data_IF_003129949542
#
_entry.id   IF_003129949542
#
_cell.length_a   1.000
_cell.length_b   1.000
_cell.length_c   1.000
_cell.angle_alpha   90.00
_cell.angle_beta   90.00
_cell.angle_gamma   90.00
#
_symmetry.space_group_name_H-M   'P 1'
#
loop_
_entity.id
_entity.type
_entity.pdbx_description
1 polymer ?
#
# COMPACT_ATOMS: atom_id res chain seq x y z
N UNK A 1 75.08 79.37 12.96
CA UNK A 1 74.36 77.99 12.16
C UNK A 1 73.87 77.29 12.99
N UNK A 2 72.39 76.93 13.03
CA UNK A 2 71.26 76.60 13.88
C UNK A 2 71.49 74.95 13.73
N UNK A 3 71.66 74.52 14.92
CA UNK A 3 70.99 72.93 14.76
C UNK A 3 70.12 71.87 14.66
N UNK A 4 69.18 73.08 15.15
CA UNK A 4 67.37 72.60 15.50
C UNK A 4 66.67 72.27 14.12
N UNK A 5 67.27 73.20 12.50
CA UNK A 5 66.06 72.92 12.17
C UNK A 5 66.47 71.55 10.92
N UNK A 6 66.67 71.49 10.84
CA UNK A 6 67.40 69.98 10.11
C UNK A 6 66.52 68.46 10.85
N UNK A 7 66.52 68.20 12.18
CA UNK A 7 65.83 67.92 13.02
C UNK A 7 64.31 67.24 12.49
N UNK A 8 63.66 68.97 12.52
CA UNK A 8 62.43 69.37 12.45
C UNK A 8 61.71 68.65 10.88
N UNK A 9 62.81 68.41 9.77
CA UNK A 9 62.65 68.72 8.23
C UNK A 9 62.46 67.15 8.36
N UNK A 10 63.39 66.22 8.93
CA UNK A 10 63.39 64.85 8.71
C UNK A 10 62.50 64.06 9.51
N UNK A 11 62.00 64.33 10.25
CA UNK A 11 60.73 64.34 11.34
C UNK A 11 59.37 63.95 10.64
N UNK A 12 59.02 65.12 9.87
CA UNK A 12 57.97 65.23 9.02
C UNK A 12 57.94 64.81 7.42
N UNK A 13 59.16 64.27 6.98
CA UNK A 13 59.28 63.52 6.11
C UNK A 13 59.22 61.95 6.26
N UNK A 14 59.37 61.46 7.43
CA UNK A 14 59.31 60.20 7.86
C UNK A 14 57.93 59.55 8.12
N UNK A 15 57.29 60.88 9.10
CA UNK A 15 55.67 61.13 9.21
C UNK A 15 55.07 60.50 7.60
N UNK A 16 55.34 61.30 6.83
CA UNK A 16 54.62 61.15 5.57
C UNK A 16 54.68 60.23 4.38
N UNK A 17 56.18 59.36 4.79
CA UNK A 17 56.08 58.08 4.41
C UNK A 17 55.63 56.85 5.16
N UNK A 18 55.50 56.95 5.93
CA UNK A 18 54.72 55.89 6.99
C UNK A 18 53.01 56.05 6.61
N UNK A 19 52.97 57.47 6.39
CA UNK A 19 51.25 57.50 6.58
C UNK A 19 51.37 56.74 4.28
N UNK A 20 51.98 56.81 3.57
CA UNK A 20 51.90 55.97 2.69
C UNK A 20 51.66 54.39 2.11
N UNK A 21 52.76 53.78 3.30
CA UNK A 21 52.39 52.36 3.56
C UNK A 21 51.03 51.64 4.14
N UNK A 22 50.37 52.39 4.91
CA UNK A 22 49.60 51.94 5.49
C UNK A 22 48.22 52.68 4.58
N UNK A 23 48.16 53.46 3.39
CA UNK A 23 47.05 53.68 2.35
C UNK A 23 47.20 51.88 1.46
N UNK A 24 48.21 51.25 1.38
CA UNK A 24 48.09 50.34 0.69
C UNK A 24 47.32 48.93 1.34
N UNK A 25 48.06 48.92 2.75
CA UNK A 25 46.84 47.80 3.43
C UNK A 25 45.72 47.56 3.42
N UNK A 26 45.34 49.27 3.63
CA UNK A 26 43.63 49.52 3.67
C UNK A 26 43.03 48.99 2.42
N UNK A 27 43.60 49.28 1.44
CA UNK A 27 43.07 48.90 -0.07
C UNK A 27 43.00 47.63 0.06
N UNK A 28 44.13 46.53 0.13
CA UNK A 28 44.54 45.28 -0.13
C UNK A 28 43.11 44.79 0.92
N UNK A 29 42.85 45.26 2.53
CA UNK A 29 41.61 44.71 3.06
C UNK A 29 40.84 45.05 2.48
N UNK A 30 40.20 46.18 1.82
CA UNK A 30 38.76 46.42 1.21
C UNK A 30 38.68 45.39 0.35
N UNK A 31 40.15 44.95 -0.80
CA UNK A 31 39.62 44.44 -1.76
C UNK A 31 39.55 42.82 -1.50
N UNK A 32 39.78 42.17 -0.28
CA UNK A 32 39.22 40.94 -0.08
C UNK A 32 38.57 40.83 0.76
N UNK A 33 38.18 41.52 1.92
CA UNK A 33 36.22 41.85 1.64
C UNK A 33 35.40 41.79 0.86
N UNK A 34 35.41 42.70 -0.59
CA UNK A 34 34.49 42.75 -1.13
C UNK A 34 34.52 41.66 -2.31
N UNK A 35 35.82 40.77 -2.65
CA UNK A 35 36.00 39.62 -2.99
C UNK A 35 35.05 38.66 -2.54
N UNK A 36 35.67 38.47 -0.89
CA UNK A 36 34.43 37.54 0.12
C UNK A 36 33.38 38.10 -0.02
N UNK A 37 32.88 38.96 0.09
CA UNK A 37 31.67 39.37 -0.45
C UNK A 37 30.46 38.51 -2.04
N UNK A 38 31.48 39.31 -2.65
CA UNK A 38 31.12 38.63 -4.21
C UNK A 38 31.11 37.30 -4.11
N UNK A 39 32.11 36.13 -3.64
CA UNK A 39 32.43 35.41 -3.50
C UNK A 39 31.44 34.19 -2.66
N UNK A 40 30.70 34.97 -1.59
CA UNK A 40 29.66 34.82 -1.00
C UNK A 40 28.33 34.78 -1.65
N UNK A 41 28.02 35.95 -2.46
CA UNK A 41 26.76 36.79 -3.18
C UNK A 41 26.73 35.56 -4.30
N UNK A 42 28.07 35.11 -5.18
CA UNK A 42 27.84 34.25 -6.21
C UNK A 42 27.00 32.37 -5.55
N UNK A 43 27.91 32.09 -4.47
CA UNK A 43 27.81 31.08 -4.31
C UNK A 43 26.24 30.78 -3.56
N UNK A 44 25.61 31.58 -3.19
CA UNK A 44 24.36 31.81 -2.45
C UNK A 44 23.12 32.07 -3.75
N UNK A 45 23.56 32.48 -4.97
CA UNK A 45 23.11 32.64 -5.86
C UNK A 45 22.94 30.99 -7.01
N UNK A 46 24.25 30.76 -6.98
CA UNK A 46 24.67 29.44 -7.50
C UNK A 46 23.36 27.95 -6.52
N UNK A 47 23.47 28.19 -5.24
CA UNK A 47 22.58 27.67 -4.26
C UNK A 47 21.63 27.70 -4.79
N UNK A 48 20.65 29.22 -4.71
CA UNK A 48 19.29 29.24 -4.93
C UNK A 48 19.13 28.75 -6.55
N UNK A 49 20.05 29.05 -7.33
CA UNK A 49 19.15 28.48 -8.68
C UNK A 49 19.16 26.58 -9.12
N UNK A 50 20.30 26.15 -8.11
CA UNK A 50 20.39 24.73 -8.06
C UNK A 50 19.11 24.45 -7.80
N UNK A 51 18.75 25.04 -6.52
CA UNK A 51 17.68 24.31 -5.59
C UNK A 51 16.47 24.55 -5.94
N UNK A 52 15.97 25.97 -6.72
CA UNK A 52 14.85 25.99 -7.71
C UNK A 52 14.81 25.25 -8.77
N UNK A 53 15.87 24.52 -9.64
CA UNK A 53 16.04 23.54 -10.87
C UNK A 53 15.65 22.30 -9.92
N UNK A 54 16.29 21.90 -9.30
CA UNK A 54 15.79 20.74 -8.52
C UNK A 54 14.10 20.51 -8.37
N UNK A 55 13.49 21.76 -7.47
CA UNK A 55 12.19 22.26 -6.98
C UNK A 55 11.37 21.78 -8.88
N UNK A 56 12.01 22.77 -9.55
CA UNK A 56 10.81 22.13 -11.07
C UNK A 56 11.26 20.96 -11.31
N UNK A 57 12.15 20.42 -11.35
CA UNK A 57 12.43 19.01 -12.11
C UNK A 57 11.60 18.25 -11.73
N UNK A 58 11.05 17.93 -10.02
CA UNK A 58 10.66 17.31 -9.17
C UNK A 58 9.14 17.78 -9.51
N UNK A 59 8.84 18.89 -9.80
CA UNK A 59 7.52 19.04 -10.05
C UNK A 59 7.11 18.48 -11.23
N UNK A 60 7.89 18.66 -12.52
CA UNK A 60 7.78 17.93 -13.75
C UNK A 60 7.85 16.18 -13.30
N UNK A 61 8.56 15.65 -13.28
CA UNK A 61 9.16 14.51 -12.65
C UNK A 61 7.52 13.71 -11.80
N UNK A 62 7.10 14.53 -11.10
CA UNK A 62 5.80 14.47 -10.23
C UNK A 62 4.73 14.55 -11.34
N UNK A 63 4.59 15.18 -11.66
CA UNK A 63 3.58 15.19 -13.14
C UNK A 63 3.17 14.07 -13.85
N UNK A 64 4.43 14.06 -14.18
CA UNK A 64 5.15 12.46 -14.90
C UNK A 64 4.40 11.63 -14.25
N UNK A 65 4.77 11.12 -13.05
CA UNK A 65 4.37 10.06 -12.43
C UNK A 65 3.07 9.72 -12.15
N UNK A 66 2.49 10.86 -12.08
CA UNK A 66 0.77 11.04 -11.13
C UNK A 66 0.06 10.75 -12.54
N UNK A 67 0.39 11.05 -14.18
CA UNK A 67 -0.44 10.90 -15.36
C UNK A 67 0.13 9.41 -15.19
N UNK A 68 1.25 8.91 -15.17
CA UNK A 68 1.13 7.62 -15.28
C UNK A 68 0.65 6.48 -14.29
N UNK A 69 0.63 7.04 -12.75
CA UNK A 69 -0.10 6.11 -12.60
C UNK A 69 -1.51 6.76 -12.40
N UNK A 70 -2.44 7.51 -12.95
CA UNK A 70 -4.07 7.69 -13.45
C UNK A 70 -4.25 6.73 -14.52
N UNK A 71 -3.33 6.60 -15.48
CA UNK A 71 -3.49 6.08 -16.76
C UNK A 71 -3.26 3.88 -16.44
N UNK A 72 -1.97 3.82 -15.82
CA UNK A 72 -1.78 2.35 -15.21
C UNK A 72 -3.04 2.42 -14.58
N UNK A 73 -4.14 2.89 -13.58
CA UNK A 73 -5.12 2.59 -12.76
C UNK A 73 -6.12 2.52 -13.68
N UNK A 74 -6.43 3.53 -14.78
CA UNK A 74 -7.34 2.89 -16.00
C UNK A 74 -7.63 1.73 -16.84
N UNK A 75 -5.81 1.65 -16.89
CA UNK A 75 -5.87 0.28 -17.56
C UNK A 75 -5.50 -0.80 -16.73
N UNK A 76 -5.33 -0.72 -15.17
CA UNK A 76 -5.63 -2.31 -14.17
C UNK A 76 -7.61 -2.11 -14.23
N UNK A 77 -8.27 -1.25 -13.89
CA UNK A 77 -9.54 -1.55 -13.93
C UNK A 77 -10.11 -1.76 -15.33
N UNK A 78 -10.08 -1.38 -16.42
CA UNK A 78 -10.33 -2.20 -17.58
C UNK A 78 -9.52 -3.87 -17.73
N UNK A 79 -8.69 -4.12 -17.41
CA UNK A 79 -7.68 -5.50 -17.50
C UNK A 79 -8.17 -6.46 -16.17
N UNK A 80 -8.93 -5.85 -14.92
CA UNK A 80 -9.36 -6.56 -13.87
C UNK A 80 -10.86 -7.84 -14.17
N UNK A 81 -11.65 -7.12 -15.04
CA UNK A 81 -12.59 -8.35 -15.65
C UNK A 81 -12.20 -9.25 -16.27
N UNK A 82 -10.82 -9.14 -16.85
CA UNK A 82 -9.97 -10.78 -17.46
C UNK A 82 -9.24 -11.38 -16.55
N UNK A 83 -9.25 -11.08 -15.00
CA UNK A 83 -8.53 -11.79 -14.01
C UNK A 83 -9.17 -12.75 -13.27
N UNK A 84 -8.73 -13.90 -13.66
CA UNK A 84 -9.16 -14.98 -12.88
C UNK A 84 -7.91 -15.51 -11.66
N UNK A 85 -8.66 -15.25 -10.73
CA UNK A 85 -7.55 -15.72 -9.64
C UNK A 85 -7.84 -16.48 -9.35
N UNK A 86 -6.93 -17.84 -10.28
CA UNK A 86 -6.68 -19.55 -10.41
C UNK A 86 -5.61 -19.76 -9.10
N UNK A 87 -5.77 -20.24 -7.87
CA UNK A 87 -4.93 -20.56 -6.75
C UNK A 87 -4.20 -22.09 -7.75
N UNK A 88 -3.01 -21.59 -7.76
CA UNK A 88 -2.05 -22.89 -7.91
C UNK A 88 -1.81 -24.13 -7.04
N UNK A 89 -1.93 -24.82 -7.50
CA UNK A 89 -1.97 -26.23 -6.28
C UNK A 89 -0.14 -26.37 -6.54
N UNK A 90 0.34 -26.97 -5.18
CA UNK A 90 2.10 -26.88 -5.19
C UNK A 90 2.19 -28.03 -3.83
N UNK A 91 1.81 -29.05 -4.52
CA UNK A 91 1.93 -30.26 -2.85
C UNK A 91 3.30 -30.50 -2.74
N UNK A 92 4.22 -30.20 -3.23
CA UNK A 92 5.18 -30.13 -2.51
C UNK A 92 6.29 -28.68 -1.95
N UNK A 93 5.76 -27.49 -2.15
CA UNK A 93 5.86 -26.28 -1.34
C UNK A 93 5.69 -26.26 -0.08
N UNK A 94 6.67 -25.78 1.29
CA UNK A 94 6.19 -25.58 2.28
C UNK A 94 5.32 -24.65 2.19
N UNK A 95 4.04 -24.70 3.41
CA UNK A 95 2.85 -23.50 3.30
C UNK A 95 3.72 -22.22 4.00
N UNK A 96 3.72 -21.20 2.97
CA UNK A 96 4.34 -20.03 3.55
C UNK A 96 3.47 -19.35 5.14
N UNK A 97 2.52 -19.69 4.79
CA UNK A 97 1.57 -18.77 6.47
C UNK A 97 2.34 -18.69 7.56
N UNK A 98 3.10 -19.83 7.69
CA UNK A 98 3.73 -20.07 8.98
C UNK A 98 5.31 -19.45 9.37
N UNK A 99 5.45 -18.57 8.09
CA UNK A 99 7.04 -18.18 8.58
C UNK A 99 6.77 -17.10 9.61
N UNK A 100 5.84 -16.00 9.76
CA UNK A 100 5.28 -15.11 10.50
C UNK A 100 5.02 -15.12 11.90
N UNK A 101 4.82 -16.70 12.10
CA UNK A 101 4.67 -17.19 14.03
C UNK A 101 6.18 -17.55 14.02
N UNK A 102 7.23 -18.23 13.16
CA UNK A 102 8.84 -18.52 13.36
C UNK A 102 9.75 -17.46 13.85
N UNK A 103 10.26 -17.90 14.78
CA UNK A 103 11.43 -16.72 15.39
C UNK A 103 12.25 -16.74 14.09
N UNK A 104 13.05 -15.10 14.10
CA UNK A 104 13.87 -15.53 13.01
C UNK A 104 14.87 -16.54 12.46
N UNK A 105 15.46 -17.03 14.01
CA UNK A 105 16.22 -18.31 13.84
C UNK A 105 15.57 -19.28 13.17
N UNK A 106 14.24 -19.85 13.59
CA UNK A 106 13.87 -20.57 12.62
C UNK A 106 12.99 -20.84 11.38
N UNK A 107 12.97 -18.96 11.10
CA UNK A 107 12.66 -18.85 9.80
C UNK A 107 14.13 -19.27 8.88
N UNK A 108 15.10 -18.22 9.39
CA UNK A 108 16.62 -18.85 8.55
C UNK A 108 16.78 -20.64 8.85
N UNK A 109 16.84 -21.03 9.65
CA UNK A 109 16.85 -22.73 9.78
C UNK A 109 15.68 -23.36 8.76
N UNK A 110 14.73 -22.94 8.56
CA UNK A 110 13.64 -22.94 7.59
C UNK A 110 14.02 -22.94 5.72
N UNK A 111 14.10 -21.44 6.03
CA UNK A 111 15.19 -21.43 4.53
C UNK A 111 16.61 -22.02 3.99
N UNK A 112 17.13 -22.54 5.04
CA UNK A 112 18.42 -23.07 5.01
C UNK A 112 17.74 -24.83 4.60
N UNK A 113 16.94 -25.48 5.92
CA UNK A 113 16.30 -26.97 4.83
C UNK A 113 15.95 -26.69 3.65
N UNK A 114 15.17 -26.27 2.94
CA UNK A 114 14.04 -25.66 2.13
C UNK A 114 15.20 -25.44 1.06
N UNK A 115 16.30 -24.43 1.18
CA UNK A 115 17.58 -24.66 0.09
C UNK A 115 18.64 -26.07 0.33
N UNK A 116 18.36 -26.78 1.09
CA UNK A 116 18.92 -28.19 1.13
C UNK A 116 18.02 -29.00 0.24
N UNK A 117 16.92 -29.33 0.77
CA UNK A 117 15.61 -29.84 -0.24
C UNK A 117 15.68 -29.27 -1.72
N UNK A 118 15.58 -28.12 -2.41
CA UNK A 118 15.64 -27.59 -3.61
C UNK A 118 17.13 -28.68 -4.10
N UNK A 119 18.19 -28.08 -3.67
CA UNK A 119 19.23 -28.83 -4.05
C UNK A 119 19.25 -29.93 -4.72
N UNK A 120 18.62 -31.17 -3.42
CA UNK A 120 18.91 -32.84 -3.65
C UNK A 120 17.83 -32.13 -4.60
N UNK A 121 16.44 -31.88 -4.60
CA UNK A 121 15.70 -31.99 -6.15
C UNK A 121 16.43 -32.12 -7.67
N UNK A 122 16.98 -31.03 -7.70
CA UNK A 122 17.95 -30.36 -8.74
C UNK A 122 18.97 -31.33 -9.03
N UNK A 123 19.73 -31.54 -8.09
CA UNK A 123 20.76 -32.90 -8.77
C UNK A 123 20.10 -34.18 -8.76
N UNK A 124 19.03 -34.71 -8.15
CA UNK A 124 18.10 -35.94 -8.97
C UNK A 124 17.79 -35.70 -10.48
N UNK A 125 17.08 -34.53 -10.65
CA UNK A 125 16.63 -34.50 -12.06
C UNK A 125 17.64 -34.08 -13.29
N UNK A 126 19.17 -33.60 -12.90
CA UNK A 126 20.07 -33.39 -14.00
C UNK A 126 19.74 -32.27 -14.27
N UNK A 127 18.66 -30.91 -13.72
CA UNK A 127 18.33 -29.75 -14.60
C UNK A 127 20.19 -28.45 -14.12
N UNK A 128 20.16 -28.54 -15.23
CA UNK A 128 21.34 -27.76 -15.24
C UNK A 128 21.00 -26.26 -14.19
N UNK A 129 22.02 -25.81 -13.11
CA UNK A 129 21.98 -25.01 -12.27
C UNK A 129 21.78 -23.63 -13.05
N UNK A 130 21.94 -23.46 -14.49
CA UNK A 130 21.69 -22.15 -14.67
C UNK A 130 19.59 -22.04 -15.20
N UNK A 131 18.97 -22.95 -15.20
CA UNK A 131 17.66 -22.49 -15.66
C UNK A 131 17.31 -22.39 -14.24
N UNK A 132 17.42 -22.84 -13.27
CA UNK A 132 17.39 -22.44 -11.88
C UNK A 132 17.02 -21.22 -11.59
N UNK A 133 18.20 -20.46 -11.78
CA UNK A 133 18.05 -18.82 -11.50
C UNK A 133 17.27 -18.02 -12.44
N UNK A 134 17.12 -18.72 -13.34
CA UNK A 134 15.67 -17.58 -14.37
C UNK A 134 14.52 -17.20 -14.20
N UNK A 135 14.36 -18.86 -13.18
CA UNK A 135 12.82 -19.09 -12.89
C UNK A 135 12.30 -18.90 -11.11
N UNK A 136 13.82 -18.86 -10.51
CA UNK A 136 13.28 -18.96 -9.23
C UNK A 136 13.96 -17.76 -8.66
N UNK A 137 15.08 -17.00 -8.79
CA UNK A 137 15.81 -16.13 -8.79
C UNK A 137 15.52 -14.77 -8.81
N UNK A 138 15.04 -14.96 -10.27
CA UNK A 138 14.64 -13.70 -11.41
C UNK A 138 13.58 -12.09 -10.94
N UNK A 139 12.76 -12.56 -9.82
CA UNK A 139 11.74 -11.84 -9.35
C UNK A 139 11.90 -10.95 -8.23
N UNK A 140 12.78 -10.92 -7.15
CA UNK A 140 13.16 -10.16 -6.73
C UNK A 140 14.35 -8.76 -7.03
N UNK A 141 14.62 -8.65 -8.37
CA UNK A 141 15.03 -7.36 -8.81
C UNK A 141 14.38 -6.37 -9.42
N UNK A 142 12.79 -7.09 -9.46
CA UNK A 142 12.32 -6.07 -9.56
C UNK A 142 12.04 -4.57 -7.81
N UNK A 143 12.87 -3.95 -8.05
CA UNK A 143 12.61 -2.12 -8.11
C UNK A 143 12.70 -2.54 -6.42
N UNK A 144 12.70 -3.31 -5.29
CA UNK A 144 12.60 -3.05 -3.69
C UNK A 144 13.83 -1.87 -3.29
N UNK A 145 14.22 -0.65 -3.97
CA UNK A 145 15.01 0.09 -3.47
C UNK A 145 13.51 0.62 -2.22
N UNK A 146 13.99 -0.08 -1.00
CA UNK A 146 13.30 0.33 0.26
C UNK A 146 13.78 1.47 0.89
N UNK A 147 13.66 2.47 0.25
CA UNK A 147 14.04 3.55 0.94
C UNK A 147 13.49 4.32 2.09
N UNK A 148 13.22 3.75 2.63
CA UNK A 148 12.68 3.81 4.17
C UNK A 148 13.91 4.25 5.07
N UNK A 149 14.87 4.33 4.73
CA UNK A 149 16.18 4.86 5.47
C UNK A 149 16.59 6.17 4.93
N UNK A 150 15.39 7.07 5.82
CA UNK A 150 15.95 8.43 5.74
C UNK A 150 16.46 8.95 7.29
N UNK A 151 17.41 8.30 7.97
CA UNK A 151 17.66 8.46 8.54
C UNK A 151 19.43 8.11 9.46
N UNK A 152 20.73 7.96 7.99
CA UNK A 152 22.00 8.07 8.18
C UNK A 152 22.79 9.38 8.06
N UNK A 153 22.45 10.56 8.73
CA UNK A 153 23.35 11.58 8.59
C UNK A 153 24.40 11.35 9.42
N UNK A 154 25.53 10.61 9.15
CA UNK A 154 26.84 10.86 9.32
C UNK A 154 27.68 9.51 9.25
N UNK A 155 28.68 9.56 8.64
CA UNK A 155 30.53 9.91 8.46
C UNK A 155 30.88 9.95 6.61
N UNK A 156 31.40 10.74 6.80
CA UNK A 156 32.14 10.95 5.35
C UNK A 156 33.52 10.17 5.41
N UNK A 157 33.38 9.01 4.78
CA UNK A 157 34.65 8.84 4.19
C UNK A 157 34.93 9.33 2.64
N UNK A 158 35.38 9.81 2.23
CA UNK A 158 35.26 10.02 1.20
C UNK A 158 36.83 9.11 0.48
N UNK A 159 36.37 8.02 -0.55
CA UNK A 159 37.07 7.22 -1.62
C UNK A 159 36.74 8.08 -2.83
N UNK A 160 37.24 8.69 -3.73
CA UNK A 160 37.82 8.69 -5.20
C UNK A 160 37.11 7.72 -6.06
N UNK A 161 36.42 8.02 -6.70
CA UNK A 161 35.70 6.95 -7.97
C UNK A 161 37.61 6.76 -8.87
N UNK A 162 38.01 5.74 -8.73
CA UNK A 162 38.92 5.29 -9.90
C UNK A 162 37.96 4.99 -10.82
N UNK A 163 38.27 5.05 -11.83
CA UNK A 163 37.60 5.11 -13.37
C UNK A 163 38.14 3.69 -14.38
N UNK A 164 38.70 3.43 -13.89
CA UNK A 164 39.62 2.09 -14.55
C UNK A 164 39.28 0.52 -14.06
N UNK A 165 39.07 0.43 -12.90
CA UNK A 165 38.71 -0.75 -12.82
C UNK A 165 38.07 -2.09 -14.22
N UNK A 166 38.82 -2.48 -14.98
CA UNK A 166 38.52 -3.14 -15.71
C UNK A 166 38.14 -4.63 -15.51
N UNK A 167 37.36 -4.90 -14.38
CA UNK A 167 37.32 -6.81 -13.62
C UNK A 167 35.79 -6.49 -13.30
N UNK A 168 34.79 -6.35 -13.88
CA UNK A 168 33.59 -6.68 -13.91
C UNK A 168 33.34 -7.69 -15.05
N UNK A 169 33.49 -8.75 -14.77
CA UNK A 169 33.55 -10.06 -15.69
C UNK A 169 33.32 -11.67 -14.07
N UNK A 170 32.10 -11.67 -14.04
CA UNK A 170 31.78 -12.90 -13.31
C UNK A 170 31.26 -12.41 -11.92
N UNK A 171 30.90 -11.64 -11.48
CA UNK A 171 29.70 -11.65 -10.14
C UNK A 171 28.63 -13.08 -10.93
N UNK A 172 29.65 -14.33 -10.31
CA UNK A 172 28.99 -15.59 -10.26
C UNK A 172 28.39 -15.15 -8.40
N UNK A 173 27.10 -15.04 -8.89
CA UNK A 173 26.27 -14.92 -7.09
C UNK A 173 26.58 -16.39 -6.49
N UNK A 174 27.16 -16.15 -5.06
CA UNK A 174 27.25 -16.70 -3.87
C UNK A 174 26.29 -17.79 -3.78
N UNK A 175 25.91 -19.03 -4.17
CA UNK A 175 24.92 -19.51 -4.64
C UNK A 175 24.45 -20.07 -2.91
N UNK A 176 25.20 -19.38 -1.97
CA UNK A 176 25.10 -19.49 -0.28
C UNK A 176 24.82 -18.33 0.28
N UNK A 177 24.24 -17.28 -0.14
CA UNK A 177 23.33 -16.93 0.34
C UNK A 177 21.99 -16.94 0.52
N UNK A 178 21.42 -17.69 1.65
CA UNK A 178 20.12 -18.26 2.45
C UNK A 178 19.44 -17.05 2.01
N UNK A 179 19.87 -16.00 1.92
CA UNK A 179 18.57 -14.77 2.22
C UNK A 179 18.36 -14.39 0.79
N UNK A 180 18.92 -14.82 -0.09
CA UNK A 180 18.14 -14.31 -1.19
C UNK A 180 16.67 -15.34 -1.81
N UNK A 181 16.58 -16.34 -1.11
CA UNK A 181 15.49 -17.59 -1.36
C UNK A 181 14.11 -16.71 -1.20
N UNK A 182 13.25 -16.84 -2.24
CA UNK A 182 12.46 -15.87 -2.74
C UNK A 182 10.61 -16.81 -1.59
N UNK A 183 10.22 -16.19 -1.02
CA UNK A 183 9.18 -17.10 -0.65
C UNK A 183 7.80 -16.71 -1.06
N UNK A 184 6.71 -17.60 -2.14
CA UNK A 184 6.04 -17.34 -2.94
C UNK A 184 4.52 -17.53 -2.10
N UNK A 185 3.50 -16.69 -2.65
CA UNK A 185 2.51 -16.71 -1.83
C UNK A 185 1.38 -18.41 -2.39
N UNK A 186 0.55 -18.23 -1.86
CA UNK A 186 -0.27 -19.75 -2.41
C UNK A 186 -1.19 -19.71 -3.86
N UNK A 187 -0.87 -18.17 -4.50
CA UNK A 187 -1.53 -17.80 -5.64
C UNK A 187 -0.13 -17.91 -6.79
N UNK A 188 1.13 -18.29 -6.54
CA UNK A 188 2.24 -18.15 -6.97
C UNK A 188 2.91 -16.64 -6.81
N UNK A 189 2.61 -15.80 -7.28
CA UNK A 189 3.29 -14.38 -6.78
C UNK A 189 3.07 -14.33 -5.26
N UNK A 190 4.33 -13.16 -4.46
CA UNK A 190 4.16 -13.02 -3.17
C UNK A 190 2.81 -12.65 -2.71
N UNK A 191 2.46 -13.42 -1.66
CA UNK A 191 1.39 -13.05 -0.44
C UNK A 191 1.21 -11.50 -0.53
N UNK A 192 0.40 -10.52 -0.68
CA UNK A 192 -0.97 -10.95 -1.03
C UNK A 192 -1.81 -11.09 -2.01
N UNK A 193 -0.30 -10.90 -3.08
CA UNK A 193 -0.58 -10.83 -4.92
C UNK A 193 -1.18 -11.94 -5.38
N UNK A 194 -2.14 -11.83 -6.47
CA UNK A 194 -3.18 -12.55 -7.32
C UNK A 194 -2.23 -12.99 -8.44
N UNK A 195 -1.85 -11.96 -9.34
CA UNK A 195 -1.03 -11.89 -10.61
C UNK A 195 0.40 -11.58 -10.15
N UNK A 196 1.37 -12.02 -10.82
CA UNK A 196 2.68 -11.34 -10.85
C UNK A 196 2.67 -9.56 -11.04
N UNK A 197 3.11 -8.88 -10.34
CA UNK A 197 3.05 -7.16 -10.52
C UNK A 197 3.21 -7.19 -12.03
N UNK A 198 2.91 -6.11 -12.47
CA UNK A 198 2.47 -5.88 -14.31
C UNK A 198 3.47 -5.17 -14.02
N UNK A 199 4.77 -4.30 -14.49
CA UNK A 199 5.65 -3.78 -15.00
C UNK A 199 5.55 -3.13 -16.17
N UNK A 200 4.94 -1.76 -16.47
CA UNK A 200 4.69 -0.76 -17.41
C UNK A 200 5.75 0.29 -17.50
N UNK A 201 6.15 0.71 -18.50
CA UNK A 201 6.81 1.97 -18.64
C UNK A 201 6.23 3.06 -19.24
N UNK A 202 5.95 4.23 -19.20
CA UNK A 202 4.60 5.15 -19.83
C UNK A 202 6.18 6.38 -19.90
N UNK A 203 6.66 6.13 -21.29
CA UNK A 203 7.22 7.74 -21.21
C UNK A 203 8.81 7.53 -20.64
N UNK A 204 9.21 8.22 -19.42
CA UNK A 204 10.38 8.63 -18.62
C UNK A 204 9.61 7.48 -17.33
N UNK A 205 8.56 7.43 -16.68
CA UNK A 205 7.57 7.02 -15.39
C UNK A 205 7.82 5.49 -15.79
N UNK A 206 8.28 4.36 -14.44
CA UNK A 206 7.99 3.48 -14.46
C UNK A 206 6.82 3.16 -13.70
N UNK A 207 5.55 2.14 -14.19
CA UNK A 207 4.77 1.96 -13.39
C UNK A 207 4.35 0.47 -13.26
N UNK A 208 4.39 0.43 -11.76
CA UNK A 208 4.34 -0.90 -10.85
C UNK A 208 2.50 -1.49 -11.26
N UNK A 209 1.70 -2.24 -11.65
CA UNK A 209 0.64 -3.04 -10.78
C UNK A 209 0.49 -4.31 -9.95
N UNK A 210 -0.22 -3.74 -8.81
CA UNK A 210 -0.03 -5.15 -7.89
C UNK A 210 -2.08 -5.43 -8.15
N UNK A 211 -1.88 -6.47 -8.05
CA UNK A 211 -3.48 -6.75 -7.70
C UNK A 211 -3.69 -7.73 -6.40
N UNK A 212 -4.47 -7.33 -5.55
CA UNK A 212 -4.39 -8.27 -3.74
C UNK A 212 -5.88 -8.82 -3.91
N UNK A 213 -5.88 -9.54 -3.25
CA UNK A 213 -6.79 -10.57 -2.98
C UNK A 213 -7.57 -9.67 -1.43
N UNK A 214 -8.47 -8.84 -1.17
CA UNK A 214 -8.97 -8.28 0.34
C UNK A 214 -10.06 -9.68 0.87
N UNK A 215 -10.07 -10.46 0.42
CA UNK A 215 -11.12 -11.93 0.80
C UNK A 215 -9.71 -12.69 1.53
N UNK A 216 -8.68 -12.54 1.33
CA UNK A 216 -7.24 -13.27 2.03
C UNK A 216 -7.08 -12.68 3.09
N UNK A 217 -7.81 -11.22 3.36
CA UNK A 217 -7.37 -10.51 4.64
C UNK A 217 -8.62 -10.71 5.88
N UNK A 218 -8.36 -10.40 6.96
CA UNK A 218 -9.02 -10.15 8.45
C UNK A 218 -10.08 -9.30 8.10
N UNK A 219 -11.38 -9.37 7.80
CA UNK A 219 -12.17 -7.97 8.06
C UNK A 219 -12.40 -6.76 9.31
N UNK A 220 -11.77 -6.39 9.20
CA UNK A 220 -11.77 -5.63 9.86
C UNK A 220 -12.98 -4.73 10.91
N UNK A 221 -14.04 -4.58 9.59
CA UNK A 221 -15.45 -4.70 9.98
C UNK A 221 -16.01 -5.74 10.82
N UNK A 222 -15.76 -6.60 11.40
CA UNK A 222 -16.18 -7.44 12.51
C UNK A 222 -15.84 -7.09 13.79
N UNK A 223 -14.84 -6.24 13.93
CA UNK A 223 -15.16 -5.18 15.06
C UNK A 223 -15.88 -4.45 15.53
N UNK A 224 -16.83 -3.81 14.33
CA UNK A 224 -18.14 -2.99 14.45
C UNK A 224 -19.22 -3.98 14.85
N UNK A 225 -19.19 -5.07 14.56
CA UNK A 225 -20.55 -6.15 14.90
C UNK A 225 -21.11 -5.66 15.68
N UNK A 226 -22.66 -5.53 15.53
CA UNK A 226 -23.84 -5.23 15.75
C UNK A 226 -24.94 -6.16 16.59
N UNK A 227 -24.89 -7.55 15.76
CA UNK A 227 -25.20 -8.54 15.79
C UNK A 227 -25.17 -9.66 17.06
N UNK A 228 -26.41 -9.18 18.31
CA UNK A 228 -25.95 -9.87 19.56
C UNK A 228 -25.34 -11.47 19.76
N UNK A 229 -25.59 -11.83 18.52
CA UNK A 229 -25.04 -13.31 18.93
C UNK A 229 -23.53 -13.31 18.16
N UNK A 230 -23.57 -12.46 17.37
CA UNK A 230 -22.18 -12.81 16.76
C UNK A 230 -21.46 -11.81 17.10
N UNK A 231 -21.64 -10.53 17.45
CA UNK A 231 -20.19 -9.77 18.50
C UNK A 231 -19.31 -10.07 18.84
N UNK A 232 -19.48 -10.49 19.85
CA UNK A 232 -18.86 -11.12 20.76
C UNK A 232 -17.61 -11.93 19.99
N UNK A 233 -18.30 -12.75 19.38
CA UNK A 233 -17.64 -13.71 18.45
C UNK A 233 -16.46 -13.23 17.42
N UNK A 234 -17.10 -11.83 16.80
CA UNK A 234 -16.34 -11.35 15.86
C UNK A 234 -15.52 -10.51 16.29
N UNK A 235 -15.34 -9.74 17.52
CA UNK A 235 -14.83 -9.01 18.27
C UNK A 235 -13.86 -9.99 18.96
N UNK A 236 -13.71 -10.95 19.34
CA UNK A 236 -12.78 -11.92 19.50
C UNK A 236 -11.84 -12.11 18.19
N UNK A 237 -12.34 -12.68 16.94
CA UNK A 237 -11.88 -12.78 15.64
C UNK A 237 -10.40 -11.89 15.96
N UNK A 238 -10.94 -9.96 15.81
CA UNK A 238 -9.90 -9.40 15.89
C UNK A 238 -8.98 -9.12 16.69
N UNK A 239 -9.41 -9.40 17.76
CA UNK A 239 -8.51 -9.44 18.84
C UNK A 239 -7.24 -10.38 18.99
N UNK A 240 -8.06 -11.80 18.92
CA UNK A 240 -6.86 -12.92 18.20
C UNK A 240 -6.03 -12.51 17.24
N UNK A 241 -6.29 -12.15 16.28
CA UNK A 241 -5.59 -11.51 14.87
C UNK A 241 -4.54 -10.46 15.49
N UNK A 242 -4.89 -9.88 16.82
CA UNK A 242 -4.04 -8.53 16.85
C UNK A 242 -3.11 -9.15 17.90
N UNK A 243 -3.86 -10.13 18.41
CA UNK A 243 -2.43 -10.92 19.18
C UNK A 243 -1.26 -11.90 18.32
N UNK A 244 -1.90 -12.44 17.64
CA UNK A 244 -1.06 -13.32 16.38
C UNK A 244 0.10 -12.03 15.56
N UNK A 245 -0.58 -10.93 15.30
CA UNK A 245 0.26 -10.00 15.10
C UNK A 245 1.40 -9.28 16.05
N UNK A 246 1.62 -9.82 16.96
CA UNK A 246 2.03 -9.62 18.59
C UNK A 246 1.86 -7.84 18.75
N UNK A 247 0.60 -7.64 18.60
CA UNK A 247 0.35 -5.99 19.25
C UNK A 247 -0.15 -6.48 20.87
N UNK A 248 0.28 -5.19 21.69
CA UNK A 248 0.42 -5.59 22.79
C UNK A 248 -1.22 -5.15 23.47
N UNK A 249 -1.65 -5.73 24.73
CA UNK A 249 -2.69 -5.32 24.69
C UNK A 249 -3.04 -3.58 24.99
N UNK A 250 -2.36 -2.97 25.18
CA UNK A 250 -2.65 -1.44 25.48
C UNK A 250 -2.67 -1.08 24.18
N UNK A 251 -2.36 -1.56 23.00
CA UNK A 251 -2.27 -1.23 21.70
C UNK A 251 -3.48 -2.00 20.88
N UNK A 252 -4.34 -2.79 20.82
CA UNK A 252 -5.39 -3.51 20.83
C UNK A 252 -6.59 -3.00 21.43
N UNK A 253 -6.84 -2.15 23.30
CA UNK A 253 -7.55 -1.86 23.30
C UNK A 253 -8.38 -0.70 22.92
N UNK A 254 -7.35 0.40 22.36
CA UNK A 254 -7.33 1.60 21.65
C UNK A 254 -8.00 1.19 20.20
N UNK A 255 -7.58 0.52 19.49
CA UNK A 255 -8.16 0.02 18.40
C UNK A 255 -9.72 -0.36 18.50
N UNK A 256 -10.14 -1.45 18.96
CA UNK A 256 -10.90 -1.43 19.76
C UNK A 256 -12.39 -0.49 20.14
N UNK A 257 -11.53 0.25 20.78
CA UNK A 257 -12.42 1.18 20.99
C UNK A 257 -12.56 2.43 19.62
N UNK A 258 -11.81 2.55 19.35
CA UNK A 258 -11.75 3.26 17.81
C UNK A 258 -13.41 2.40 16.97
N UNK A 259 -13.53 1.13 17.02
CA UNK A 259 -14.42 0.39 16.34
C UNK A 259 -15.34 0.39 16.79
N UNK A 260 -15.21 0.71 17.79
CA UNK A 260 -16.94 0.64 18.75
C UNK A 260 -17.04 2.12 18.65
N UNK A 261 -16.96 3.09 18.40
CA UNK A 261 -17.01 4.55 18.37
C UNK A 261 -17.40 4.48 16.64
N UNK A 262 -16.94 3.97 15.49
CA UNK A 262 -17.57 4.05 14.20
C UNK A 262 -18.56 2.91 14.12
N UNK A 263 -18.96 1.88 15.02
CA UNK A 263 -20.06 1.37 15.10
C UNK A 263 -21.70 2.11 15.30
N UNK A 264 -21.49 3.73 16.12
CA UNK A 264 -22.27 4.60 16.39
C UNK A 264 -22.54 5.34 15.28
N UNK A 265 -21.86 5.18 13.99
CA UNK A 265 -21.78 6.78 12.75
C UNK A 265 -22.57 5.38 11.97
N UNK A 266 -21.97 4.42 11.94
CA UNK A 266 -22.69 2.84 10.75
C UNK A 266 -22.68 1.75 10.84
N UNK A 267 -23.61 0.88 11.75
CA UNK A 267 -23.54 -0.65 12.74
C UNK A 267 -23.44 -1.30 11.52
N UNK A 268 -22.70 -2.48 11.81
CA UNK A 268 -22.35 -3.34 10.78
C UNK A 268 -23.13 -5.07 11.54
N UNK A 269 -23.74 -5.33 10.03
CA UNK A 269 -24.29 -7.05 9.95
C UNK A 269 -23.98 -7.61 9.09
N UNK A 270 -23.65 -9.21 9.91
CA UNK A 270 -23.11 -10.23 8.90
C UNK A 270 -24.25 -10.77 7.51
N UNK A 271 -25.20 -10.20 8.35
CA UNK A 271 -26.37 -10.61 7.39
C UNK A 271 -26.91 -9.18 6.38
N UNK A 272 -26.71 -8.41 5.95
CA UNK A 272 -26.75 -7.64 5.72
C UNK A 272 -27.90 -7.10 4.53
N UNK A 273 -28.86 -6.31 4.84
CA UNK A 273 -30.28 -6.40 3.74
C UNK A 273 -29.59 -5.09 2.70
N UNK A 274 -29.93 -5.66 1.67
CA UNK A 274 -30.13 -4.24 0.41
C UNK A 274 -30.79 -3.22 1.31
N UNK A 275 -29.81 -1.92 0.83
CA UNK A 275 -30.30 -0.40 1.62
C UNK A 275 -31.40 -0.07 0.81
N UNK A 276 -32.26 0.11 0.90
CA UNK A 276 -33.22 1.21 0.19
C UNK A 276 -33.24 2.56 0.69
N UNK A 277 -32.49 3.46 -0.43
CA UNK A 277 -32.47 4.51 -0.37
C UNK A 277 -34.11 5.60 -0.48
N UNK A 278 -34.15 6.53 -0.02
CA UNK A 278 -35.58 7.25 -0.53
C UNK A 278 -34.90 8.57 -1.09
N UNK A 279 -34.97 8.75 -1.90
CA UNK A 279 -34.15 9.49 -2.83
C UNK A 279 -35.30 10.86 -3.12
N UNK A 280 -35.21 12.19 -2.56
CA UNK A 280 -36.61 13.18 -2.92
C UNK A 280 -36.01 13.96 -4.21
N UNK A 281 -36.36 13.12 -5.57
CA UNK A 281 -36.14 13.79 -7.04
C UNK A 281 -37.21 14.93 -7.33
N UNK A 282 -36.73 15.98 -7.69
CA UNK A 282 -37.66 16.84 -8.49
C UNK A 282 -37.85 16.53 -9.58
N UNK A 283 -39.38 16.81 -9.50
CA UNK A 283 -39.65 16.07 -11.04
C UNK A 283 -39.70 17.25 -12.08
N UNK A 284 -39.09 16.74 -13.06
CA UNK A 284 -38.60 17.22 -14.04
C UNK A 284 -40.15 18.20 -14.64
N UNK A 285 -40.03 19.34 -14.66
CA UNK A 285 -41.19 19.56 -15.16
C UNK A 285 -41.41 19.71 -16.58
N UNK A 286 -40.50 19.22 -17.10
CA UNK A 286 -40.13 18.88 -18.49
C UNK A 286 -40.60 18.20 -19.55
N UNK A 287 -41.65 17.08 -19.07
CA UNK A 287 -41.88 15.79 -19.64
C UNK A 287 -43.32 16.20 -20.21
N UNK A 288 -43.03 17.09 -21.09
CA UNK A 288 -44.30 17.17 -21.95
C UNK A 288 -45.15 16.60 -22.49
N UNK A 289 -46.42 16.40 -21.48
CA UNK A 289 -47.94 15.54 -22.31
C UNK A 289 -47.85 16.03 -23.98
N UNK A 290 -47.85 15.09 -24.73
CA UNK A 290 -47.80 15.12 -26.12
C UNK A 290 -49.92 15.31 -26.14
N UNK A 291 -50.04 16.52 -25.91
CA UNK A 291 -51.51 17.24 -26.00
C UNK A 291 -51.85 17.12 -27.76
N UNK A 292 -52.44 15.84 -28.03
CA UNK A 292 -53.20 16.11 -29.21
C UNK A 292 -54.30 17.21 -29.19
N UNK A 293 -54.26 18.05 -30.53
CA UNK A 293 -55.01 19.25 -30.70
C UNK A 293 -56.41 19.42 -30.62
N UNK A 294 -56.62 20.47 -29.88
CA UNK A 294 -58.18 20.74 -30.01
C UNK A 294 -57.87 22.06 -29.64
N UNK A 295 -58.69 23.17 -30.79
CA UNK A 295 -58.52 24.18 -30.54
C UNK A 295 -60.21 25.34 -29.80
N UNK A 296 -59.77 26.31 -30.01
CA UNK A 296 -60.59 27.62 -29.49
C UNK A 296 -61.26 27.45 -28.18
N UNK A 297 -60.79 28.42 -27.07
CA UNK A 297 -61.27 29.84 -26.97
C UNK A 297 -60.72 30.48 -25.78
N UNK A 298 -60.11 31.38 -26.18
CA UNK A 298 -60.84 32.85 -25.33
C UNK A 298 -59.84 32.99 -23.80
N UNK A 299 -58.51 33.88 -23.49
CA UNK A 299 -58.20 34.97 -22.90
C UNK A 299 -58.94 35.70 -21.37
N UNK A 300 -57.91 35.55 -20.77
CA UNK A 300 -57.89 36.56 -19.47
C UNK A 300 -58.39 36.04 -18.03
N UNK A 301 -56.99 35.85 -17.19
CA UNK A 301 -56.69 36.12 -15.86
C UNK A 301 -55.79 36.43 -15.88
N UNK A 302 -54.70 37.40 -15.21
CA UNK A 302 -53.02 36.71 -14.83
C UNK A 302 -53.42 36.24 -13.17
N UNK A 303 -52.96 35.67 -12.95
CA UNK A 303 -52.74 35.27 -11.21
C UNK A 303 -51.42 34.10 -11.71
N UNK A 304 -50.68 34.65 -10.78
CA UNK A 304 -49.15 34.00 -10.58
C UNK A 304 -49.40 33.14 -9.59
N UNK A 305 -49.85 31.26 -10.14
CA UNK A 305 -49.57 30.59 -9.22
C UNK A 305 -48.31 29.94 -9.55
N UNK A 306 -47.64 30.06 -8.38
CA UNK A 306 -46.29 29.36 -8.42
C UNK A 306 -46.74 27.81 -8.20
N UNK A 307 -47.00 26.99 -9.14
CA UNK A 307 -47.36 25.45 -9.09
C UNK A 307 -45.94 24.94 -8.37
N UNK A 308 -46.83 24.59 -7.10
CA UNK A 308 -46.11 23.33 -6.22
C UNK A 308 -45.31 22.04 -7.10
N UNK A 309 -44.32 22.12 -7.01
CA UNK A 309 -43.12 21.32 -7.77
C UNK A 309 -43.57 20.21 -6.67
N UNK A 310 -44.62 18.79 -7.15
CA UNK A 310 -44.76 17.64 -6.48
C UNK A 310 -42.90 16.87 -6.37
N UNK A 311 -42.62 16.84 -5.38
CA UNK A 311 -41.54 16.33 -5.04
C UNK A 311 -42.15 14.79 -5.18
N UNK A 312 -41.26 13.97 -6.26
CA UNK A 312 -41.40 12.88 -6.22
C UNK A 312 -40.71 11.37 -5.47
N UNK A 313 -40.69 11.29 -4.08
CA UNK A 313 -40.12 9.97 -3.49
C UNK A 313 -39.73 8.98 -4.40
N UNK A 314 -39.04 8.68 -4.55
CA UNK A 314 -38.29 7.27 -5.56
C UNK A 314 -37.82 6.92 -4.67
N UNK A 315 -37.91 5.55 -3.92
CA UNK A 315 -37.22 4.66 -3.53
C UNK A 315 -36.40 3.72 -4.14
N UNK A 316 -35.19 3.79 -4.31
CA UNK A 316 -34.06 3.21 -5.08
C UNK A 316 -32.90 2.61 -4.15
N UNK A 317 -33.24 0.85 -4.38
CA UNK A 317 -32.55 0.39 -3.68
C UNK A 317 -31.04 0.05 -3.61
N UNK A 318 -30.10 0.56 -3.23
CA UNK A 318 -28.93 0.69 -3.08
C UNK A 318 -28.08 -0.87 -3.36
N UNK A 319 -27.31 -1.04 -4.29
CA UNK A 319 -26.60 -2.75 -4.02
C UNK A 319 -26.17 -2.98 -3.07
N UNK A 320 -25.35 -4.16 -2.71
CA UNK A 320 -24.43 -4.67 -1.52
C UNK A 320 -23.52 -4.00 -1.71
N UNK A 321 -22.60 -3.63 -2.69
CA UNK A 321 -21.49 -3.09 -2.48
C UNK A 321 -21.83 -1.57 -2.27
N UNK A 322 -22.58 -1.29 -1.89
CA UNK A 322 -22.87 0.37 -1.56
C UNK A 322 -22.28 -0.08 0.29
N UNK A 323 -22.89 -0.57 1.00
CA UNK A 323 -22.19 -1.06 2.02
C UNK A 323 -20.60 -1.38 2.22
N UNK A 324 -20.23 -1.63 1.58
CA UNK A 324 -18.57 -2.14 1.06
C UNK A 324 -18.08 -0.61 1.37
N UNK A 325 -18.67 0.04 0.02
CA UNK A 325 -18.25 1.62 0.03
C UNK A 325 -18.16 2.33 1.23
N UNK A 326 -19.45 1.93 2.00
CA UNK A 326 -19.54 2.94 2.97
C UNK A 326 -18.11 2.63 4.39
N UNK A 327 -18.38 1.50 4.18
CA UNK A 327 -17.57 0.73 5.31
C UNK A 327 -16.03 1.18 5.13
N UNK A 328 -15.95 1.17 3.43
CA UNK A 328 -14.20 1.49 3.48
C UNK A 328 -13.89 2.92 3.55
N UNK A 329 -14.84 4.09 3.35
CA UNK A 329 -14.78 5.05 3.84
C UNK A 329 -14.38 5.41 5.15
N UNK A 330 -15.17 4.71 5.98
CA UNK A 330 -15.45 4.66 7.80
C UNK A 330 -13.74 4.45 7.97
N UNK A 331 -13.29 3.12 7.57
CA UNK A 331 -12.10 2.46 7.79
C UNK A 331 -10.67 3.10 6.94
N UNK A 332 -11.02 3.68 6.16
CA UNK A 332 -10.03 4.67 5.42
C UNK A 332 -10.15 6.27 5.95
N UNK A 333 -11.04 6.75 6.69
CA UNK A 333 -10.94 7.93 8.29
C UNK A 333 -10.15 7.78 8.62
N UNK A 334 -9.89 9.05 9.42
CA UNK A 334 -8.57 9.30 10.74
C UNK A 334 -9.39 8.66 11.70
N UNK A 335 -10.16 8.15 11.90
CA UNK A 335 -11.41 7.97 13.54
C UNK A 335 -9.85 6.55 13.70
N UNK A 336 -9.56 5.60 12.96
CA UNK A 336 -8.46 4.31 13.13
C UNK A 336 -7.37 4.94 13.10
N UNK A 337 -5.92 4.31 14.28
CA UNK A 337 -4.92 5.07 13.98
C UNK A 337 -4.25 3.74 13.10
N UNK A 338 -3.62 4.12 11.80
CA UNK A 338 -3.22 3.50 10.78
C UNK A 338 -2.51 2.98 10.73
N UNK A 339 -1.63 4.32 11.66
CA UNK A 339 -0.16 4.14 11.83
C UNK A 339 0.36 2.76 13.20
N UNK A 340 -0.33 3.03 14.00
CA UNK A 340 -0.34 1.83 14.73
C UNK A 340 0.04 0.38 13.94
N UNK A 341 -1.04 0.08 13.33
CA UNK A 341 -1.42 -1.16 12.39
C UNK A 341 0.01 -1.36 11.40
N UNK A 342 0.44 -0.40 10.85
CA UNK A 342 1.32 -0.17 9.89
C UNK A 342 2.98 -0.31 10.49
N UNK A 343 3.06 -0.53 11.85
CA UNK A 343 3.91 -0.53 12.64
C UNK A 343 4.72 -2.11 12.63
N UNK A 344 5.95 -2.12 12.19
CA UNK A 344 6.56 -3.42 11.81
C UNK A 344 6.17 -4.48 13.02
N UNK A 345 5.58 -5.84 12.80
CA UNK A 345 5.93 -6.59 14.05
C UNK A 345 7.09 -7.29 14.50
N UNK A 346 8.17 -7.19 13.72
CA UNK A 346 9.85 -7.39 14.26
C UNK A 346 10.50 -6.17 14.06
N UNK A 347 11.50 -5.68 14.58
CA UNK A 347 12.47 -5.04 14.72
C UNK A 347 13.57 -5.16 13.65
N UNK A 348 13.76 -6.30 13.47
CA UNK A 348 14.42 -6.44 12.10
C UNK A 348 13.92 -6.13 10.91
N UNK A 349 15.51 -4.94 10.56
CA UNK A 349 15.17 -4.73 9.10
C UNK A 349 14.75 -5.56 7.11
N UNK A 350 14.83 -6.92 8.05
CA UNK A 350 14.70 -7.88 6.37
C UNK A 350 13.58 -8.54 6.53
N UNK A 351 12.60 -8.10 7.65
CA UNK A 351 11.22 -8.16 8.02
C UNK A 351 10.00 -7.12 8.33
N UNK A 352 9.94 -6.48 7.07
CA UNK A 352 8.93 -5.39 7.40
C UNK A 352 7.50 -5.92 6.85
N UNK A 353 7.06 -6.96 8.02
CA UNK A 353 5.57 -7.51 8.20
C UNK A 353 4.87 -6.34 9.41
N UNK A 354 3.80 -6.08 8.84
CA UNK A 354 2.79 -5.23 9.87
C UNK A 354 1.17 -5.43 10.04
N UNK A 355 0.54 -5.60 10.63
CA UNK A 355 -0.94 -5.88 11.06
C UNK A 355 -1.99 -5.11 9.46
N UNK A 356 -1.79 -4.20 9.63
CA UNK A 356 -2.06 -3.44 8.08
C UNK A 356 -1.79 -4.64 7.17
N UNK A 357 -1.47 -4.79 6.82
CA UNK A 357 -0.85 -6.08 5.63
C UNK A 357 -2.11 -6.75 5.53
N UNK A 358 -2.32 -7.67 6.79
CA UNK A 358 -3.32 -8.35 6.64
C UNK A 358 -4.83 -8.32 7.19
N UNK A 359 -5.11 -7.06 7.43
CA UNK A 359 -6.31 -6.37 7.72
C UNK A 359 -6.87 -6.25 6.19
N UNK A 360 -8.58 -5.95 6.10
CA UNK A 360 -8.88 -5.62 4.88
C UNK A 360 -9.46 -4.28 5.38
N UNK A 361 -9.30 -3.07 5.03
CA UNK A 361 -9.85 -1.71 5.34
C UNK A 361 -11.05 -1.85 3.88
N UNK A 362 -11.57 -2.50 2.76
CA UNK A 362 -12.27 -2.14 1.48
C UNK A 362 -13.66 -3.10 2.57
N UNK A 363 -14.11 -3.42 3.51
CA UNK A 363 -14.98 -3.57 4.03
C UNK A 363 -15.31 -5.27 3.27
N UNK A 364 -14.56 -5.77 3.27
CA UNK A 364 -15.15 -7.17 3.17
C UNK A 364 -15.50 -7.97 4.25
N UNK A 365 -16.28 -8.65 3.92
CA UNK A 365 -17.10 -9.59 4.85
C UNK A 365 -16.79 -10.94 5.07
N UNK A 366 -16.42 -11.54 4.34
CA UNK A 366 -16.07 -12.80 4.40
C UNK A 366 -14.39 -13.08 4.12
N UNK A 367 -13.83 -13.90 4.81
CA UNK A 367 -12.17 -14.63 4.30
C UNK A 367 -12.24 -15.65 3.54
N UNK A 368 -11.28 -15.64 2.26
CA UNK A 368 -11.42 -16.46 1.60
C UNK A 368 -10.13 -17.68 1.72
N UNK A 369 -11.09 -19.06 1.78
CA UNK A 369 -10.26 -20.31 2.91
C UNK A 369 -8.81 -20.45 2.22
N UNK A 370 -9.33 -20.29 0.94
CA UNK A 370 -8.22 -20.98 -0.18
C UNK A 370 -6.87 -19.85 0.17
N UNK A 371 -6.83 -19.00 0.17
CA UNK A 371 -6.01 -17.41 0.10
C UNK A 371 -5.61 -17.05 1.19
N UNK A 372 -6.62 -17.05 2.96
CA UNK A 372 -5.87 -16.22 3.75
C UNK A 372 -5.01 -17.54 4.42
N UNK A 373 -3.71 -16.13 4.88
CA UNK A 373 -2.93 -17.12 5.97
C UNK A 373 -3.39 -18.03 7.33
N UNK A 374 -2.18 -18.84 7.76
CA UNK A 374 -2.71 -19.47 8.93
C UNK A 374 -3.17 -18.42 9.69
N UNK A 375 -2.65 -17.17 10.06
CA UNK A 375 -3.10 -16.20 11.26
C UNK A 375 -3.80 -15.91 11.18
N UNK A 376 -4.63 -15.48 9.82
CA UNK A 376 -5.95 -14.90 9.75
C UNK A 376 -6.85 -16.26 9.69
N UNK A 377 -6.54 -17.13 9.04
CA UNK A 377 -7.84 -18.45 9.33
C UNK A 377 -8.06 -18.69 10.81
N UNK A 378 -6.60 -18.87 11.53
CA UNK A 378 -7.13 -19.05 12.92
C UNK A 378 -7.92 -18.03 14.09
N UNK A 379 -7.16 -16.70 13.68
CA UNK A 379 -8.81 -15.89 14.00
C UNK A 379 -9.87 -15.80 14.05
N UNK A 380 -10.36 -16.44 12.38
CA UNK A 380 -11.58 -16.39 11.77
C UNK A 380 -11.97 -17.76 12.52
N UNK A 381 -11.46 -18.51 12.73
CA UNK A 381 -11.85 -20.00 13.61
C UNK A 381 -12.26 -19.97 14.97
N UNK A 382 -11.50 -19.17 15.73
CA UNK A 382 -11.08 -18.84 16.90
C UNK A 382 -13.12 -19.03 17.59
N UNK A 383 -13.82 -18.95 16.89
CA UNK A 383 -15.14 -19.13 17.81
C UNK A 383 -15.64 -20.39 17.82
N UNK A 384 -14.86 -21.11 16.36
CA UNK A 384 -15.36 -22.31 15.63
C UNK A 384 -14.86 -23.39 17.15
N UNK A 385 -13.96 -23.08 17.88
CA UNK A 385 -13.23 -23.95 18.48
C UNK A 385 -12.18 -24.98 17.54
N UNK A 386 -10.92 -25.17 18.02
CA UNK A 386 -10.21 -26.10 17.43
C UNK A 386 -8.89 -24.89 16.46
N UNK A 387 -9.07 -23.87 16.59
CA UNK A 387 -8.67 -22.97 15.21
C UNK A 387 -7.62 -23.49 14.61
N UNK A 388 -6.03 -23.89 15.68
CA UNK A 388 -4.90 -23.94 14.96
C UNK A 388 -5.00 -25.13 14.07
N UNK A 389 -5.76 -25.99 14.96
CA UNK A 389 -6.04 -27.81 13.99
C UNK A 389 -6.88 -27.68 12.48
N UNK A 390 -8.12 -26.68 12.71
CA UNK A 390 -8.68 -26.37 11.75
C UNK A 390 -7.84 -25.75 10.37
N UNK A 391 -7.29 -24.26 10.65
CA UNK A 391 -6.20 -23.91 9.74
C UNK A 391 -5.63 -24.50 9.18
N UNK A 392 -4.41 -25.36 10.04
CA UNK A 392 -3.54 -26.39 9.40
C UNK A 392 -4.34 -27.51 8.60
N UNK A 393 -5.47 -27.91 8.83
CA UNK A 393 -6.19 -29.29 8.26
C UNK A 393 -6.66 -28.72 6.82
N UNK A 394 -7.11 -26.90 6.67
CA UNK A 394 -7.20 -26.22 5.56
C UNK A 394 -6.25 -26.11 4.87
N UNK A 395 -5.25 -25.42 5.42
CA UNK A 395 -3.42 -25.73 4.36
C UNK A 395 -3.63 -26.83 3.56
N UNK A 396 -3.51 -27.85 4.67
CA UNK A 396 -3.09 -28.72 4.29
C UNK A 396 -4.11 -29.92 2.73
N UNK A 397 -5.33 -29.28 3.28
CA UNK A 397 -6.11 -29.79 1.97
C UNK A 397 -6.28 -29.02 0.97
N UNK A 398 -5.91 -27.41 0.94
CA UNK A 398 -5.78 -26.97 -0.44
C UNK A 398 -5.04 -27.18 -1.26
N UNK A 399 -3.35 -27.22 -0.60
CA UNK A 399 -2.38 -27.64 -0.88
C UNK A 399 -2.66 -29.01 -1.79
N UNK A 400 -3.14 -29.79 -2.13
CA UNK A 400 -3.95 -30.55 -2.65
C UNK A 400 -4.93 -30.21 -3.37
N UNK A 401 -5.58 -29.29 -3.55
CA UNK A 401 -6.47 -28.91 -3.89
C UNK A 401 -7.72 -28.14 -3.61
N UNK A 402 -7.64 -26.56 -4.06
CA UNK A 402 -8.03 -25.04 -3.31
C UNK A 402 -10.11 -26.53 -3.74
N UNK A 403 -10.82 -25.35 -2.48
CA UNK A 403 -11.99 -25.61 -2.41
C UNK A 403 -12.99 -25.03 -3.58
N UNK A 404 -13.35 -26.24 -4.41
CA UNK A 404 -14.48 -25.56 -5.31
C UNK A 404 -15.73 -24.65 -4.69
N UNK A 405 -16.10 -24.86 -3.57
CA UNK A 405 -16.92 -24.05 -3.10
C UNK A 405 -17.55 -24.43 -1.27
N UNK A 406 -18.03 -23.87 -0.63
CA UNK A 406 -18.26 -23.80 0.41
C UNK A 406 -18.88 -25.62 0.74
N UNK A 407 -19.28 -25.93 0.14
CA UNK A 407 -20.02 -27.59 0.52
C UNK A 407 -18.77 -28.67 0.33
N UNK A 408 -18.43 -28.38 -0.81
CA UNK A 408 -16.83 -28.87 -1.06
C UNK A 408 -15.87 -29.51 0.63
N UNK A 409 -15.81 -27.87 0.89
CA UNK A 409 -15.20 -27.65 1.87
C UNK A 409 -15.68 -27.93 3.58
N UNK A 410 -17.18 -28.04 3.32
CA UNK A 410 -17.77 -28.95 4.55
C UNK A 410 -17.29 -30.25 4.27
N UNK A 411 -17.49 -30.99 2.87
CA UNK A 411 -17.35 -32.35 2.83
C UNK A 411 -16.33 -32.74 3.38
N UNK A 412 -15.05 -31.91 2.93
CA UNK A 412 -13.63 -32.30 2.61
C UNK A 412 -13.22 -32.26 4.83
N UNK A 413 -13.72 -31.45 5.08
CA UNK A 413 -13.42 -30.96 6.52
C UNK A 413 -14.20 -31.73 7.69
N UNK A 414 -14.95 -32.97 7.15
CA UNK A 414 -15.90 -33.65 7.99
C UNK A 414 -16.11 -33.47 10.17
N UNK A 415 -14.94 -33.40 10.24
CA UNK A 415 -14.30 -33.74 11.85
C UNK A 415 -14.78 -32.37 12.33
N UNK A 416 -14.16 -31.56 11.69
CA UNK A 416 -14.88 -29.79 11.76
C UNK A 416 -16.17 -29.43 11.85
N UNK A 417 -17.32 -30.13 11.11
CA UNK A 417 -18.13 -29.55 10.69
C UNK A 417 -19.16 -28.54 11.77
N UNK A 418 -19.15 -28.89 12.72
CA UNK A 418 -19.84 -28.28 14.01
C UNK A 418 -19.28 -26.73 13.73
N UNK A 419 -17.81 -26.84 13.74
CA UNK A 419 -17.21 -25.29 13.95
C UNK A 419 -17.08 -24.57 12.52
N UNK A 420 -16.97 -25.61 11.37
CA UNK A 420 -17.27 -24.96 10.47
C UNK A 420 -18.66 -24.19 9.82
N UNK A 421 -19.47 -24.74 10.45
CA UNK A 421 -21.15 -24.72 10.36
C UNK A 421 -20.98 -23.67 10.71
N UNK A 422 -20.94 -22.68 11.84
CA UNK A 422 -20.64 -21.60 12.98
C UNK A 422 -19.78 -21.03 12.03
N UNK A 423 -18.90 -20.75 11.68
CA UNK A 423 -18.66 -20.10 10.86
C UNK A 423 -18.16 -19.54 9.49
N UNK A 424 -19.67 -20.52 9.05
CA UNK A 424 -19.83 -20.23 7.02
C UNK A 424 -20.36 -19.22 6.98
N UNK A 425 -21.07 -18.23 8.08
CA UNK A 425 -21.57 -16.68 7.34
C UNK A 425 -20.03 -15.50 7.17
N UNK A 426 -19.24 -16.41 7.74
CA UNK A 426 -17.86 -15.37 7.44
C UNK A 426 -16.86 -15.81 6.84
N UNK A 427 -17.12 -17.41 5.77
CA UNK A 427 -16.00 -17.29 5.13
C UNK A 427 -16.58 -17.84 3.81
N UNK A 428 -15.74 -17.92 2.80
CA UNK A 428 -16.08 -18.03 1.35
C UNK A 428 -14.82 -19.15 0.66
N UNK A 429 -15.23 -19.53 -0.29
CA UNK A 429 -14.14 -20.19 -1.01
C UNK A 429 -13.62 -19.28 -2.43
N UNK A 430 -14.77 -18.37 -2.63
CA UNK A 430 -13.94 -17.85 -3.41
C UNK A 430 -14.11 -16.02 -3.25
N UNK A 431 -13.04 -15.29 -4.05
CA UNK A 431 -12.76 -14.11 -3.21
C UNK A 431 -13.51 -13.20 -4.89
N UNK A 432 -14.22 -12.15 -4.13
CA UNK A 432 -15.52 -11.02 -4.41
C UNK A 432 -14.65 -10.13 -4.46
N UNK A 433 -13.82 -9.75 -3.73
CA UNK A 433 -13.10 -7.94 -3.44
C UNK A 433 -12.01 -7.75 -3.48
N UNK A 434 -11.24 -7.18 -4.81
CA UNK A 434 -9.77 -7.26 -4.66
C UNK A 434 -9.32 -5.20 -4.85
N UNK A 435 -8.44 -5.26 -4.32
CA UNK A 435 -7.54 -3.82 -4.44
C UNK A 435 -6.42 -3.78 -5.45
N UNK A 436 -6.88 -3.51 -5.97
CA UNK A 436 -5.72 -2.69 -7.10
C UNK A 436 -4.98 -1.75 -6.42
N UNK A 437 -3.26 -2.29 -6.74
CA UNK A 437 -2.47 -1.01 -6.22
C UNK A 437 -1.08 -0.60 -7.25
N UNK A 438 -1.11 0.47 -7.84
CA UNK A 438 -0.60 1.34 -8.80
C UNK A 438 0.01 2.20 -8.33
N UNK A 439 1.95 2.16 -8.54
CA UNK A 439 3.13 2.69 -8.33
C UNK A 439 3.20 3.26 -9.67
N UNK A 440 3.91 4.94 -9.58
CA UNK A 440 4.49 5.37 -10.62
C UNK A 440 5.59 5.86 -10.16
N UNK A 441 6.78 6.03 -10.65
CA UNK A 441 8.07 6.63 -10.16
C UNK A 441 8.67 6.86 -11.53
N UNK A 442 8.87 8.44 -11.80
CA UNK A 442 9.67 8.91 -12.82
C UNK A 442 10.56 9.67 -11.84
N UNK A 443 12.09 9.52 -12.28
CA UNK A 443 13.01 10.64 -11.34
C UNK A 443 12.80 10.22 -10.67
N UNK A 444 13.28 11.12 -9.14
CA UNK A 444 12.64 11.21 -7.63
C UNK A 444 11.24 11.00 -6.89
N UNK A 445 10.14 11.50 -8.16
CA UNK A 445 9.17 11.45 -7.74
C UNK A 445 8.13 10.16 -7.74
N UNK A 446 7.60 10.11 -6.49
CA UNK A 446 6.65 8.52 -6.01
C UNK A 446 5.62 8.63 -6.33
N UNK A 447 4.51 7.81 -6.80
CA UNK A 447 3.17 8.00 -7.15
C UNK A 447 2.16 7.04 -6.88
N UNK A 448 1.45 6.87 -5.72
CA UNK A 448 0.56 5.64 -5.43
C UNK A 448 -0.83 5.67 -5.39
N UNK A 449 -1.43 4.95 -6.12
CA UNK A 449 -2.97 4.75 -6.06
C UNK A 449 -3.58 3.62 -5.92
N UNK A 450 -4.26 3.61 -4.80
CA UNK A 450 -5.04 2.19 -4.61
C UNK A 450 -6.40 2.40 -4.60
N UNK A 451 -6.76 1.07 -5.35
CA UNK A 451 -8.48 1.50 -5.83
C UNK A 451 -9.51 -0.16 -5.49
N UNK A 452 -10.28 -0.05 -4.77
CA UNK A 452 -11.19 -1.47 -4.64
C UNK A 452 -12.30 -1.56 -5.61
N UNK A 453 -12.27 -3.12 -5.90
CA UNK A 453 -13.60 -3.16 -6.99
C UNK A 453 -13.74 -5.00 -6.11
N UNK A 454 -15.05 -4.99 -6.78
CA UNK A 454 -15.91 -5.96 -6.25
C UNK A 454 -16.20 -6.75 -7.75
N UNK A 455 -16.15 -7.81 -7.15
CA UNK A 455 -16.56 -8.77 -8.73
C UNK A 455 -17.96 -9.29 -8.31
N UNK A 456 -19.28 -8.90 -8.97
CA UNK A 456 -20.76 -9.36 -8.29
C UNK A 456 -21.27 -10.28 -10.02
N UNK A 457 -21.47 -11.42 -10.46
CA UNK A 457 -21.90 -12.51 -11.56
C UNK A 457 -21.17 -11.33 -12.73
N UNK A 458 -19.51 -11.85 -12.72
CA UNK A 458 -18.71 -10.89 -14.01
C UNK A 458 -18.60 -9.98 -13.64
N UNK A 459 -19.41 -8.56 -13.36
CA UNK A 459 -19.70 -7.20 -13.79
C UNK A 459 -18.27 -7.05 -12.24
N UNK A 460 -17.82 -5.69 -12.39
CA UNK A 460 -16.73 -5.71 -11.71
C UNK A 460 -17.12 -3.98 -11.56
N UNK A 461 -17.65 -3.46 -10.01
CA UNK A 461 -17.88 -2.62 -9.38
C UNK A 461 -17.18 -2.40 -9.03
N UNK A 462 -16.96 -0.99 -9.09
CA UNK A 462 -15.96 0.06 -8.55
C UNK A 462 -16.04 0.58 -7.17
N UNK A 463 -15.45 0.43 -6.28
CA UNK A 463 -15.65 0.74 -5.02
C UNK A 463 -15.23 2.01 -4.00
N UNK A 464 -13.79 2.74 -4.62
CA UNK A 464 -13.53 3.40 -4.07
C UNK A 464 -11.93 3.78 -4.91
N UNK A 465 -11.50 5.08 -5.21
CA UNK A 465 -10.19 5.25 -5.13
C UNK A 465 -9.36 6.58 -4.62
N UNK A 466 -8.10 5.68 -3.97
CA UNK A 466 -7.22 6.88 -3.18
C UNK A 466 -6.03 6.72 -3.80
N UNK A 467 -5.67 8.19 -3.70
CA UNK A 467 -5.00 8.95 -4.51
C UNK A 467 -4.01 9.11 -3.25
N UNK A 468 -2.23 8.50 -2.82
CA UNK A 468 -1.31 8.88 -1.87
C UNK A 468 -0.12 9.98 -2.70
#
# INVERSE_FOLDING_TARGET
MNPGQEEKRESVNRNMKKSCSNRKGVALIFTVIVLVLLTALVYRLSSAVSQWKHRMQYMIDYQSARYACESGLKYALATVEQVDANCISRPNEPDFSDLFTMSDEDYRLMLEQWAKEMAMQLDANGISKSDFFTEYMNLSRSGSNDSNDANITSERTNTEYDINDVNEYSDMTDMNEPNEIYVRGPYGPPWPYITKPIEIEFGTAKVTIELIDENAKLPLVWGMCSDANSKDESKAAVVTFCEWMQMRQHEIEPLIYELDEMKDVKPFSIALKPVTEVTKQAGDANSGQTAARGRLARRISRSRQRGRVREKIVQQTRPESGHTLDFAKILHSPMIDLEMLAKPVNEDETRNESALKYISLWGTQKINVNTAPRHVLEAAFTFGGDAPDIAQKIIDERKIKPFANNDDFKKRLVSYFSSISKCEPYITTQSDCFSIRVRATSGVARVCASAAVKKENSKVQKIGIIIE
#
